data_IF_815587819191
#
_entry.id   IF_815587819191
#
_cell.length_a   1.000
_cell.length_b   1.000
_cell.length_c   1.000
_cell.angle_alpha   90.00
_cell.angle_beta   90.00
_cell.angle_gamma   90.00
#
_symmetry.space_group_name_H-M   'P 1'
#
loop_
_entity.id
_entity.type
_entity.pdbx_description
1 polymer ?
#
# COMPACT_ATOMS: atom_id res chain seq x y z
N UNK A 1 -12.29 -3.62 -22.71
CA UNK A 1 -12.10 -4.47 -24.35
C UNK A 1 -10.63 -5.40 -23.60
N UNK A 2 -10.66 -6.69 -24.55
CA UNK A 2 -10.08 -7.80 -24.36
C UNK A 2 -9.37 -8.13 -25.65
N UNK A 3 -8.07 -7.99 -25.92
CA UNK A 3 -7.07 -8.70 -27.17
C UNK A 3 -6.94 -10.29 -26.57
N UNK A 4 -7.68 -11.10 -27.51
CA UNK A 4 -7.09 -12.69 -27.34
C UNK A 4 -6.07 -12.72 -28.33
N UNK A 5 -4.62 -13.20 -28.21
CA UNK A 5 -3.67 -13.52 -28.88
C UNK A 5 -3.73 -12.34 -30.29
N UNK A 6 -3.66 -12.50 -30.87
CA UNK A 6 -3.64 -11.68 -32.28
C UNK A 6 -4.77 -10.90 -32.99
N UNK A 7 -5.88 -11.66 -32.08
CA UNK A 7 -7.09 -11.45 -32.65
C UNK A 7 -7.48 -10.02 -32.74
N UNK A 8 -8.66 -9.21 -33.25
CA UNK A 8 -9.12 -7.75 -33.23
C UNK A 8 -9.72 -7.92 -31.27
N UNK A 9 -9.36 -6.73 -30.75
CA UNK A 9 -10.12 -6.40 -29.70
C UNK A 9 -11.09 -6.64 -29.65
N UNK A 10 -11.79 -7.35 -28.82
CA UNK A 10 -13.08 -7.28 -28.25
C UNK A 10 -13.60 -7.16 -26.85
N UNK A 11 -15.09 -5.96 -26.95
CA UNK A 11 -15.35 -5.70 -26.17
C UNK A 11 -16.53 -6.69 -25.49
N UNK A 12 -16.65 -6.83 -23.83
CA UNK A 12 -17.91 -7.48 -23.41
C UNK A 12 -17.20 -7.82 -21.64
N UNK A 13 -18.20 -8.54 -21.21
CA UNK A 13 -17.91 -9.08 -19.75
C UNK A 13 -16.52 -9.87 -19.67
N UNK A 14 -16.74 -9.66 -18.26
CA UNK A 14 -15.57 -11.26 -17.83
C UNK A 14 -16.47 -11.53 -16.42
N UNK A 15 -16.32 -12.82 -16.80
CA UNK A 15 -16.84 -13.70 -15.55
C UNK A 15 -15.36 -14.21 -14.62
N UNK A 16 -15.63 -14.27 -13.35
CA UNK A 16 -14.35 -14.71 -12.49
C UNK A 16 -15.24 -16.22 -11.48
N UNK A 17 -14.94 -17.02 -11.53
CA UNK A 17 -15.09 -18.41 -10.76
C UNK A 17 -13.99 -19.22 -10.32
N UNK A 18 -14.22 -19.54 -9.24
CA UNK A 18 -12.74 -20.91 -8.66
C UNK A 18 -12.31 -21.79 -9.81
N UNK A 19 -13.09 -22.35 -10.40
CA UNK A 19 -13.02 -23.21 -11.43
C UNK A 19 -13.57 -23.56 -12.62
N UNK A 20 -13.51 -23.83 -13.49
CA UNK A 20 -14.03 -23.80 -14.90
C UNK A 20 -15.15 -24.55 -14.80
N UNK A 21 -15.70 -25.55 -13.76
CA UNK A 21 -16.48 -26.22 -13.73
C UNK A 21 -17.93 -25.50 -13.04
N UNK A 22 -17.74 -24.81 -12.56
CA UNK A 22 -18.49 -23.47 -12.12
C UNK A 22 -19.79 -23.03 -12.82
N UNK A 23 -19.15 -23.08 -14.03
CA UNK A 23 -19.71 -21.91 -15.31
C UNK A 23 -20.84 -23.25 -14.99
N UNK A 24 -20.87 -23.90 -15.11
CA UNK A 24 -21.90 -25.29 -15.86
C UNK A 24 -22.94 -25.16 -14.61
N UNK A 25 -21.97 -25.59 -13.55
CA UNK A 25 -22.42 -25.47 -12.22
C UNK A 25 -23.40 -24.21 -12.00
N UNK A 26 -23.25 -23.34 -11.88
CA UNK A 26 -24.27 -22.14 -11.56
C UNK A 26 -25.02 -21.69 -12.79
N UNK A 27 -24.85 -22.57 -13.84
CA UNK A 27 -26.01 -22.17 -14.83
C UNK A 27 -25.83 -20.93 -16.28
N UNK A 28 -24.68 -20.61 -15.81
CA UNK A 28 -24.18 -19.57 -16.75
C UNK A 28 -24.55 -19.76 -18.34
N UNK A 29 -24.15 -20.89 -18.73
CA UNK A 29 -24.48 -21.54 -19.87
C UNK A 29 -25.50 -21.16 -20.07
N UNK A 30 -26.82 -21.26 -19.80
CA UNK A 30 -28.42 -21.14 -20.00
C UNK A 30 -28.84 -20.09 -19.33
N UNK A 31 -28.35 -18.86 -18.38
CA UNK A 31 -28.91 -17.87 -18.30
C UNK A 31 -28.27 -16.75 -19.52
N UNK A 32 -29.27 -15.62 -20.09
CA UNK A 32 -29.07 -14.61 -20.68
C UNK A 32 -28.30 -13.40 -20.39
N UNK A 33 -28.13 -13.56 -18.96
CA UNK A 33 -26.68 -12.23 -18.55
C UNK A 33 -25.78 -12.30 -19.04
N UNK A 34 -25.22 -13.63 -19.32
CA UNK A 34 -23.94 -13.72 -19.36
C UNK A 34 -23.86 -14.24 -21.13
N UNK A 35 -24.44 -13.77 -21.72
CA UNK A 35 -24.21 -14.27 -22.92
C UNK A 35 -22.85 -13.07 -23.76
N UNK A 36 -22.71 -12.25 -23.09
CA UNK A 36 -21.79 -10.69 -23.22
C UNK A 36 -20.11 -11.16 -22.51
N UNK A 37 -20.40 -12.30 -21.63
CA UNK A 37 -19.20 -12.98 -20.99
C UNK A 37 -18.13 -13.19 -22.65
N UNK A 38 -16.59 -12.47 -22.62
CA UNK A 38 -16.12 -12.13 -23.64
C UNK A 38 -14.39 -13.32 -22.76
N UNK A 39 -14.33 -13.23 -21.53
CA UNK A 39 -13.30 -13.78 -21.25
C UNK A 39 -14.09 -14.69 -20.29
N UNK A 40 -13.69 -16.14 -19.58
CA UNK A 40 -13.51 -16.92 -18.38
C UNK A 40 -12.51 -16.66 -17.37
N UNK A 41 -12.03 -16.04 -16.20
CA UNK A 41 -11.22 -16.28 -15.21
C UNK A 41 -11.33 -17.21 -14.32
N UNK A 42 -10.90 -18.04 -14.45
CA UNK A 42 -10.54 -18.84 -13.06
C UNK A 42 -9.50 -19.66 -12.49
N UNK A 43 -9.36 -19.51 -11.20
CA UNK A 43 -8.36 -20.20 -10.11
C UNK A 43 -7.55 -21.13 -10.74
N UNK A 44 -8.30 -22.20 -11.08
CA UNK A 44 -8.03 -23.50 -11.67
C UNK A 44 -8.35 -24.17 -12.50
N UNK A 45 -8.19 -24.59 -13.39
CA UNK A 45 -8.41 -25.52 -14.52
C UNK A 45 -9.38 -26.81 -13.85
N UNK A 46 -10.48 -26.59 -14.29
CA UNK A 46 -10.98 -27.75 -13.98
C UNK A 46 -12.36 -27.75 -15.27
N UNK A 47 -12.02 -29.47 -15.86
CA UNK A 47 -13.70 -29.61 -17.03
C UNK A 47 -13.15 -29.03 -18.64
N UNK A 48 -13.91 -29.24 -19.45
CA UNK A 48 -14.05 -28.27 -20.85
C UNK A 48 -14.54 -27.21 -21.03
N UNK A 49 -13.58 -26.36 -21.65
CA UNK A 49 -13.43 -24.99 -22.04
C UNK A 49 -14.91 -24.72 -22.71
N UNK A 50 -16.01 -24.20 -22.42
CA UNK A 50 -16.69 -23.15 -23.31
C UNK A 50 -16.19 -21.70 -23.71
N UNK A 51 -15.54 -21.81 -23.20
CA UNK A 51 -15.45 -19.81 -23.45
C UNK A 51 -13.72 -19.70 -23.19
N UNK A 52 -12.84 -18.17 -24.33
CA UNK A 52 -11.56 -18.42 -23.62
C UNK A 52 -11.74 -18.23 -22.42
N UNK A 53 -10.52 -19.24 -21.76
CA UNK A 53 -10.36 -18.93 -20.23
C UNK A 53 -8.83 -18.68 -19.97
N UNK A 54 -8.91 -17.52 -19.29
CA UNK A 54 -7.50 -17.56 -18.37
C UNK A 54 -7.42 -18.14 -16.84
N UNK A 55 -6.53 -19.02 -17.05
CA UNK A 55 -6.09 -20.21 -15.45
C UNK A 55 -5.15 -18.66 -14.90
N UNK A 56 -5.26 -18.65 -13.78
CA UNK A 56 -4.55 -17.70 -12.57
C UNK A 56 -3.55 -17.93 -12.50
N UNK A 57 -3.42 -19.27 -11.30
CA UNK A 57 -2.33 -19.92 -10.58
C UNK A 57 -1.34 -20.03 -11.47
N UNK A 58 -1.09 -20.23 -12.54
CA UNK A 58 0.49 -20.55 -13.43
C UNK A 58 0.99 -19.29 -13.59
N UNK A 59 0.42 -18.07 -13.94
CA UNK A 59 0.10 -16.97 -14.50
C UNK A 59 0.84 -15.72 -12.88
N UNK A 60 0.58 -16.32 -12.10
CA UNK A 60 0.96 -15.34 -11.16
C UNK A 60 2.45 -15.46 -11.18
N UNK A 61 2.88 -13.94 -10.88
CA UNK A 61 4.02 -13.40 -10.46
C UNK A 61 4.91 -13.64 -9.08
N UNK A 62 3.72 -14.03 -8.37
CA UNK A 62 3.86 -13.83 -6.85
C UNK A 62 2.73 -15.30 -6.06
N UNK A 63 3.33 -15.90 -5.05
CA UNK A 63 2.54 -17.12 -4.09
C UNK A 63 1.40 -16.51 -3.85
N UNK A 64 -0.34 -17.09 -3.94
CA UNK A 64 -1.31 -16.48 -3.43
C UNK A 64 -1.08 -16.10 -2.24
N UNK A 65 -0.21 -16.40 -1.42
CA UNK A 65 -0.24 -16.11 0.11
C UNK A 65 0.19 -14.80 0.03
N UNK A 66 0.85 -14.31 -0.97
CA UNK A 66 1.51 -13.05 -0.80
C UNK A 66 0.75 -12.14 -1.32
N UNK A 67 -0.04 -12.49 -2.84
CA UNK A 67 -1.67 -11.45 -3.01
C UNK A 67 -2.52 -10.77 -2.33
N UNK A 68 -2.46 -12.03 -1.26
CA UNK A 68 -3.46 -12.17 0.42
C UNK A 68 -3.33 -10.90 1.07
N UNK A 69 -1.70 -10.57 1.36
CA UNK A 69 -1.42 -8.86 1.86
C UNK A 69 -1.69 -8.10 1.10
N UNK A 70 -1.61 -8.07 -0.16
CA UNK A 70 -2.40 -6.74 -1.21
C UNK A 70 -3.35 -6.88 -0.89
N UNK A 71 -4.25 -7.46 -0.53
CA UNK A 71 -6.42 -7.06 -0.74
C UNK A 71 -6.93 -7.53 0.41
N UNK A 72 -5.82 -6.97 1.75
CA UNK A 72 -6.47 -6.92 3.00
C UNK A 72 -7.52 -7.56 3.51
N UNK A 73 -7.95 -8.24 2.79
CA UNK A 73 -9.21 -9.64 3.17
C UNK A 73 -8.83 -10.25 4.61
N UNK A 74 -7.70 -9.87 5.37
CA UNK A 74 -7.83 -10.17 6.87
C UNK A 74 -8.83 -9.74 7.57
N UNK A 75 -10.00 -8.83 7.10
CA UNK A 75 -10.36 -8.40 7.91
C UNK A 75 -12.12 -8.78 8.62
N UNK A 76 -11.92 -10.42 7.99
CA UNK A 76 -13.08 -11.04 8.15
C UNK A 76 -13.23 -12.12 9.34
N UNK A 77 -11.62 -12.40 9.27
CA UNK A 77 -11.07 -13.46 10.29
C UNK A 77 -10.68 -12.78 11.49
N UNK A 78 -11.67 -12.73 12.89
CA UNK A 78 -11.54 -12.24 13.77
C UNK A 78 -11.08 -13.29 14.43
N UNK A 79 -9.44 -13.97 14.84
CA UNK A 79 -9.39 -14.86 15.50
C UNK A 79 -9.39 -14.82 17.09
N UNK A 80 -10.12 -15.64 17.38
CA UNK A 80 -10.35 -15.73 19.08
C UNK A 80 -8.95 -14.91 19.49
N UNK A 81 -9.12 -13.21 20.32
CA UNK A 81 -8.14 -12.99 20.89
C UNK A 81 -7.67 -13.53 21.75
N UNK A 82 -8.20 -14.47 22.57
CA UNK A 82 -7.62 -15.38 23.87
C UNK A 82 -6.78 -16.47 23.70
N UNK A 83 -6.13 -16.87 21.64
CA UNK A 83 -6.00 -18.02 22.18
C UNK A 83 -3.98 -17.96 21.68
N UNK A 84 -3.26 -17.84 23.05
CA UNK A 84 -1.93 -17.80 22.61
C UNK A 84 -1.82 -19.37 21.48
N UNK A 85 -0.55 -18.58 20.49
CA UNK A 85 0.17 -19.53 20.41
C UNK A 85 1.08 -20.51 20.79
N UNK A 86 1.18 -21.60 20.16
CA UNK A 86 2.49 -22.82 20.84
C UNK A 86 3.42 -22.31 20.52
N UNK A 87 3.89 -21.24 20.02
CA UNK A 87 5.36 -20.66 19.84
C UNK A 87 5.42 -19.51 20.97
N UNK A 88 4.73 -19.25 22.12
CA UNK A 88 4.63 -18.23 23.22
C UNK A 88 5.52 -18.85 24.42
N UNK A 89 5.19 -20.14 24.41
CA UNK A 89 6.43 -21.13 25.47
C UNK A 89 7.71 -20.78 24.87
N UNK A 90 8.32 -21.30 23.72
CA UNK A 90 9.59 -21.60 23.17
C UNK A 90 10.09 -20.48 23.40
N UNK A 91 8.99 -19.00 22.78
CA UNK A 91 9.55 -17.37 23.22
C UNK A 91 9.95 -16.60 24.02
N UNK A 92 9.60 -17.37 25.28
CA UNK A 92 9.66 -16.76 26.74
C UNK A 92 10.73 -17.40 26.98
N UNK A 93 11.29 -18.29 26.51
CA UNK A 93 12.92 -19.16 26.73
C UNK A 93 13.71 -18.46 26.31
N UNK A 94 13.63 -17.72 25.77
CA UNK A 94 14.26 -16.85 24.81
C UNK A 94 15.24 -15.46 25.50
N UNK A 95 16.55 -15.80 25.67
CA UNK A 95 17.12 -14.25 26.18
C UNK A 95 16.67 -13.13 25.45
N UNK A 96 16.76 -11.98 25.87
CA UNK A 96 16.21 -10.28 25.24
C UNK A 96 17.05 -10.44 23.80
N UNK A 97 18.42 -10.89 24.32
CA UNK A 97 19.06 -10.70 22.79
C UNK A 97 18.85 -11.38 21.80
N UNK A 98 18.27 -13.38 22.21
CA UNK A 98 18.49 -13.91 21.20
C UNK A 98 17.05 -13.49 20.36
N UNK A 99 16.10 -13.14 21.06
CA UNK A 99 14.49 -12.52 20.77
C UNK A 99 14.66 -11.32 19.52
N UNK A 100 15.58 -10.49 20.04
CA UNK A 100 16.20 -9.44 19.48
C UNK A 100 16.19 -10.02 17.91
N UNK A 101 17.71 -10.65 18.35
CA UNK A 101 18.07 -11.12 17.04
C UNK A 101 17.03 -11.79 15.80
N UNK A 102 16.18 -12.80 16.69
CA UNK A 102 15.27 -13.78 15.81
C UNK A 102 14.27 -12.87 14.70
N UNK A 103 13.83 -11.29 15.78
CA UNK A 103 12.90 -10.16 15.13
C UNK A 103 13.36 -9.57 14.23
N UNK A 104 15.24 -9.13 14.73
CA UNK A 104 15.90 -8.15 13.47
C UNK A 104 16.00 -9.19 12.46
N UNK A 105 15.81 -10.92 12.38
CA UNK A 105 16.39 -11.77 11.36
C UNK A 105 14.98 -11.33 9.84
N UNK A 106 14.15 -11.76 11.16
CA UNK A 106 12.70 -11.65 10.56
C UNK A 106 12.22 -9.93 9.18
N UNK A 107 12.91 -9.32 9.92
CA UNK A 107 12.56 -7.89 9.57
C UNK A 107 13.65 -7.45 8.21
N UNK A 108 14.79 -8.17 8.52
CA UNK A 108 15.91 -8.35 7.22
C UNK A 108 15.08 -8.48 6.16
N UNK A 109 14.58 -10.34 6.10
CA UNK A 109 13.63 -10.71 5.20
C UNK A 109 12.93 -9.49 4.75
N UNK A 110 11.64 -9.35 5.93
CA UNK A 110 10.90 -8.51 5.02
C UNK A 110 11.03 -7.16 4.34
N UNK A 111 12.21 -6.50 4.92
CA UNK A 111 12.95 -5.50 4.22
C UNK A 111 13.74 -5.91 2.97
N UNK A 112 13.87 -7.22 2.43
CA UNK A 112 14.42 -7.53 1.41
C UNK A 112 13.38 -7.69 0.62
N UNK A 113 12.33 -8.35 1.16
CA UNK A 113 10.95 -9.07 0.33
C UNK A 113 10.31 -7.18 -0.66
N UNK A 114 10.34 -6.43 0.48
CA UNK A 114 9.71 -5.23 -0.49
C UNK A 114 10.64 -4.69 -1.41
N UNK A 115 12.58 -4.51 -0.86
CA UNK A 115 13.23 -4.16 -1.83
C UNK A 115 13.13 -4.91 -3.02
N UNK A 116 13.14 -6.34 -3.34
CA UNK A 116 12.66 -7.16 -4.25
C UNK A 116 11.27 -6.77 -5.50
N UNK A 117 10.49 -6.49 -4.24
CA UNK A 117 9.45 -5.73 -5.51
C UNK A 117 9.49 -4.78 -5.99
N UNK A 118 10.62 -3.52 -5.24
CA UNK A 118 10.68 -2.35 -5.71
C UNK A 118 11.56 -2.63 -7.28
N UNK A 119 12.99 -3.31 -7.05
CA UNK A 119 13.66 -3.49 -8.41
C UNK A 119 12.61 -4.27 -9.68
N UNK A 120 11.98 -5.32 -9.46
CA UNK A 120 10.88 -5.93 -9.96
C UNK A 120 10.29 -4.64 -10.92
N UNK A 121 9.64 -3.49 -9.91
CA UNK A 121 8.56 -2.73 -10.76
C UNK A 121 9.82 -1.92 -11.74
N UNK A 122 10.93 -1.25 -10.84
CA UNK A 122 11.66 -0.48 -11.62
C UNK A 122 12.53 -0.99 -13.01
N UNK A 123 12.45 -2.12 -13.26
CA UNK A 123 12.70 -2.80 -14.32
C UNK A 123 11.85 -2.88 -15.43
N UNK A 124 10.31 -1.95 -15.07
CA UNK A 124 9.57 -2.20 -16.09
C UNK A 124 9.03 -0.67 -15.90
N UNK A 125 9.19 -0.03 -15.06
CA UNK A 125 8.96 1.40 -15.31
C UNK A 125 9.97 2.27 -15.19
N UNK A 126 10.93 1.80 -14.45
CA UNK A 126 12.15 3.07 -14.12
C UNK A 126 12.34 3.09 -12.59
N UNK A 127 12.89 3.82 -12.03
CA UNK A 127 13.23 3.81 -10.61
C UNK A 127 12.26 4.96 -9.77
N UNK A 128 12.27 6.11 -10.61
CA UNK A 128 11.39 7.44 -9.94
C UNK A 128 10.31 6.72 -10.18
N UNK A 129 9.33 6.20 -11.10
CA UNK A 129 8.09 5.74 -11.38
C UNK A 129 7.88 4.60 -10.02
N UNK A 130 8.76 4.03 -9.90
CA UNK A 130 8.95 3.09 -9.15
C UNK A 130 8.32 3.48 -7.51
N UNK A 131 9.15 4.60 -7.19
CA UNK A 131 8.81 5.11 -5.81
C UNK A 131 7.84 5.95 -5.84
N UNK A 132 7.08 6.45 -6.99
CA UNK A 132 6.06 7.17 -6.72
C UNK A 132 4.74 6.34 -6.84
N UNK A 133 4.83 5.01 -7.28
CA UNK A 133 4.01 4.12 -7.56
C UNK A 133 3.99 3.43 -5.70
N UNK A 134 5.09 3.34 -4.83
CA UNK A 134 5.39 3.00 -3.36
C UNK A 134 4.36 3.83 -2.52
N UNK A 135 4.72 5.55 -2.88
CA UNK A 135 4.37 6.64 -1.96
C UNK A 135 3.07 6.60 -2.25
N UNK A 136 2.09 6.30 -3.47
CA UNK A 136 0.50 6.94 -3.52
C UNK A 136 0.46 5.14 -2.81
N UNK A 137 0.76 4.06 -2.58
CA UNK A 137 0.27 2.90 -2.45
C UNK A 137 0.33 2.91 -0.86
N UNK A 138 1.29 3.24 -0.14
CA UNK A 138 1.77 3.73 0.92
C UNK A 138 0.81 4.77 1.52
N UNK A 139 0.28 5.82 0.89
CA UNK A 139 -0.84 6.50 1.31
C UNK A 139 -2.24 5.96 1.12
N UNK A 140 -2.58 4.68 0.81
CA UNK A 140 -4.03 3.91 0.57
C UNK A 140 -4.40 3.13 1.65
N UNK A 141 -3.34 2.73 2.81
CA UNK A 141 -2.99 1.94 3.95
C UNK A 141 -4.02 0.95 2.87
N UNK A 142 -4.55 0.30 4.24
CA UNK A 142 -4.72 -1.29 3.82
C UNK A 142 -6.67 -1.21 3.13
N UNK A 143 -6.72 -0.20 3.04
CA UNK A 143 -8.51 -0.24 2.35
C UNK A 143 -8.21 -0.04 0.85
N UNK A 144 -7.28 1.19 0.78
CA UNK A 144 -7.43 1.96 -0.26
C UNK A 144 -5.91 1.99 -1.24
N UNK A 145 -5.30 0.40 -1.15
CA UNK A 145 -4.32 0.51 -1.64
C UNK A 145 -4.01 0.42 -2.63
N UNK A 146 -4.99 -0.24 -3.79
CA UNK A 146 -5.40 -0.22 -5.40
C UNK A 146 -5.47 1.02 -6.07
N UNK A 147 -6.46 1.76 -5.82
CA UNK A 147 -7.13 2.74 -5.99
C UNK A 147 -5.87 4.10 -6.28
N UNK A 148 -4.90 4.30 -4.75
CA UNK A 148 -4.16 4.71 -4.61
C UNK A 148 -3.32 4.87 -5.88
N UNK A 149 -2.51 2.95 -5.72
CA UNK A 149 -1.67 2.78 -6.98
C UNK A 149 -1.73 3.08 -7.97
N UNK A 150 -3.31 2.23 -8.55
CA UNK A 150 -3.63 2.73 -9.90
C UNK A 150 -3.45 4.46 -9.80
N UNK A 151 -3.44 5.46 -9.29
CA UNK A 151 -3.46 6.65 -9.45
C UNK A 151 -1.61 7.25 -9.83
N UNK A 152 -1.29 6.46 -8.71
CA UNK A 152 0.33 5.90 -9.07
C UNK A 152 1.16 5.70 -10.56
N UNK A 153 0.28 5.28 -10.73
CA UNK A 153 0.35 4.65 -12.38
C UNK A 153 0.77 5.42 -13.54
N UNK A 154 -0.85 6.07 -13.55
CA UNK A 154 -1.51 7.15 -13.92
C UNK A 154 -0.43 8.88 -14.12
N UNK A 155 0.68 8.28 -13.16
CA UNK A 155 1.58 9.41 -12.67
C UNK A 155 1.85 10.57 -13.69
N UNK A 156 2.64 9.82 -15.14
CA UNK A 156 2.97 10.52 -16.06
C UNK A 156 2.09 11.56 -17.21
N UNK A 157 0.52 10.59 -16.66
CA UNK A 157 -1.08 11.45 -17.44
C UNK A 157 -1.08 12.33 -16.50
N UNK A 158 -1.22 12.32 -15.10
CA UNK A 158 -1.29 13.59 -14.35
C UNK A 158 -0.87 14.24 -14.12
N UNK A 159 0.34 14.59 -14.44
CA UNK A 159 1.49 15.25 -14.31
C UNK A 159 2.68 15.12 -15.05
N UNK A 160 2.19 15.00 -16.21
CA UNK A 160 3.39 15.45 -17.29
C UNK A 160 4.84 15.67 -17.13
N UNK A 161 5.94 15.65 -17.44
CA UNK A 161 7.05 16.37 -16.81
C UNK A 161 7.12 17.41 -18.06
N UNK A 162 6.75 17.48 -19.26
CA UNK A 162 7.70 18.93 -20.23
C UNK A 162 6.30 20.04 -19.85
N UNK A 163 5.39 19.56 -19.27
CA UNK A 163 4.73 20.30 -18.58
C UNK A 163 4.15 20.90 -17.36
N UNK A 164 4.61 20.53 -16.25
CA UNK A 164 3.84 20.24 -14.90
C UNK A 164 2.94 20.97 -14.92
N UNK A 165 1.59 20.56 -14.25
CA UNK A 165 0.63 21.38 -13.95
C UNK A 165 0.67 22.53 -12.82
N UNK A 166 -0.10 23.26 -12.36
CA UNK A 166 -0.08 24.13 -11.14
C UNK A 166 -0.55 23.14 -10.27
N UNK A 167 -0.74 23.31 -8.56
CA UNK A 167 -0.56 22.90 -7.62
C UNK A 167 -2.64 22.49 -7.67
N UNK A 168 -2.85 23.73 -7.74
CA UNK A 168 -4.83 23.76 -7.93
C UNK A 168 -5.06 22.45 -9.28
N UNK A 169 -4.31 22.50 -10.41
CA UNK A 169 -4.85 21.55 -11.18
C UNK A 169 -4.31 20.33 -11.05
N UNK A 170 -3.13 19.69 -10.42
CA UNK A 170 -2.91 18.65 -9.76
C UNK A 170 -3.51 18.04 -8.94
N UNK A 171 -4.48 18.99 -8.14
CA UNK A 171 -5.19 18.65 -6.94
C UNK A 171 -6.67 18.86 -8.00
N UNK A 172 -6.94 18.75 -9.05
CA UNK A 172 -8.14 18.40 -9.33
C UNK A 172 -7.68 17.13 -10.35
N UNK A 173 -7.04 17.31 -10.81
CA UNK A 173 -6.42 16.18 -11.82
C UNK A 173 -6.53 14.56 -11.24
N UNK A 174 -5.87 14.42 -9.82
CA UNK A 174 -5.94 13.59 -8.81
C UNK A 174 -7.65 13.15 -8.63
N UNK A 175 -8.22 14.26 -7.96
CA UNK A 175 -9.56 14.03 -7.06
C UNK A 175 -10.50 13.83 -8.54
N UNK A 176 -10.17 14.00 -9.60
CA UNK A 176 -11.16 14.32 -10.52
C UNK A 176 -10.85 12.23 -10.96
N UNK A 177 -9.74 11.88 -11.60
CA UNK A 177 -9.52 10.96 -11.83
C UNK A 177 -9.73 10.02 -10.38
N UNK A 178 -9.54 9.85 -9.48
CA UNK A 178 -10.11 9.46 -8.49
C UNK A 178 -11.54 9.12 -8.65
N UNK A 179 -12.54 9.99 -9.18
CA UNK A 179 -13.98 10.03 -8.88
C UNK A 179 -14.07 10.74 -7.54
N UNK A 180 -13.50 11.43 -6.96
CA UNK A 180 -13.39 11.87 -5.43
C UNK A 180 -14.09 13.56 -5.84
N UNK A 181 -14.40 14.02 -6.94
CA UNK A 181 -15.04 15.16 -6.79
C UNK A 181 -16.71 14.90 -7.23
N UNK A 182 -17.29 15.92 -7.17
CA UNK A 182 -18.46 16.13 -6.67
C UNK A 182 -19.32 16.00 -8.51
N UNK A 183 -19.89 15.30 -9.32
CA UNK A 183 -20.19 15.09 -10.64
C UNK A 183 -21.12 16.61 -11.12
N UNK A 184 -21.77 16.95 -9.64
CA UNK A 184 -22.64 18.62 -9.83
C UNK A 184 -22.56 19.29 -8.99
N UNK A 185 -22.36 20.75 -9.27
CA UNK A 185 -22.40 21.71 -7.55
C UNK A 185 -23.51 22.02 -7.55
N UNK A 186 -23.97 21.87 -5.99
CA UNK A 186 -25.56 23.13 -5.99
C UNK A 186 -25.20 24.29 -6.37
N UNK A 187 -26.47 24.77 -6.55
CA UNK A 187 -26.55 26.06 -7.02
C UNK A 187 -25.65 27.13 -6.14
N UNK A 188 -25.72 26.97 -4.85
CA UNK A 188 -24.81 27.89 -3.81
C UNK A 188 -22.77 27.93 -4.17
N UNK A 189 -22.65 26.64 -4.03
CA UNK A 189 -21.17 26.03 -4.36
C UNK A 189 -20.85 27.05 -5.86
N UNK A 190 -22.13 26.68 -6.98
CA UNK A 190 -21.76 27.48 -8.05
C UNK A 190 -21.48 28.83 -7.98
N UNK A 191 -22.09 29.61 -7.49
CA UNK A 191 -22.01 30.85 -7.22
C UNK A 191 -21.45 31.58 -6.75
N UNK A 192 -20.60 30.88 -5.78
CA UNK A 192 -19.06 31.18 -4.90
C UNK A 192 -18.37 30.84 -5.19
N UNK A 193 -17.18 31.74 -5.25
CA UNK A 193 -15.27 31.81 -5.85
C UNK A 193 -14.79 30.54 -4.71
N UNK A 194 -15.15 29.54 -3.70
CA UNK A 194 -14.66 28.85 -2.76
C UNK A 194 -13.43 27.89 -4.19
N UNK A 195 -12.63 27.41 -2.85
CA UNK A 195 -11.93 26.28 -3.22
C UNK A 195 -12.33 25.04 -3.84
N UNK A 196 -13.57 24.94 -3.66
CA UNK A 196 -14.08 23.38 -4.31
C UNK A 196 -14.52 23.95 -5.78
N UNK A 197 -15.19 24.97 -6.05
CA UNK A 197 -15.76 25.69 -7.46
C UNK A 197 -14.36 25.61 -7.93
N UNK A 198 -12.94 26.55 -8.00
CA UNK A 198 -11.62 26.53 -8.42
C UNK A 198 -11.35 25.15 -8.65
N UNK A 199 -11.63 23.93 -7.71
CA UNK A 199 -10.97 22.76 -8.55
C UNK A 199 -11.96 22.25 -9.84
N UNK A 200 -13.49 22.30 -8.88
CA UNK A 200 -14.18 21.61 -10.16
C UNK A 200 -14.31 22.43 -11.39
N UNK A 201 -14.03 23.87 -11.69
CA UNK A 201 -14.07 24.59 -12.85
C UNK A 201 -12.05 23.81 -13.49
N UNK A 202 -11.03 23.87 -12.88
CA UNK A 202 -10.19 23.30 -13.41
C UNK A 202 -10.85 21.73 -13.79
N UNK A 203 -10.99 20.91 -13.31
CA UNK A 203 -11.25 19.49 -13.50
C UNK A 203 -12.08 19.34 -14.91
N UNK A 204 -13.40 20.13 -14.67
CA UNK A 204 -14.05 20.57 -15.68
C UNK A 204 -13.16 20.72 -17.07
N UNK A 205 -13.01 21.47 -17.28
CA UNK A 205 -11.95 22.26 -18.53
C UNK A 205 -11.04 20.49 -19.44
N UNK A 206 -10.64 19.60 -18.23
CA UNK A 206 -9.63 18.69 -18.80
C UNK A 206 -10.83 17.29 -18.52
N UNK A 207 -11.58 16.98 -18.12
CA UNK A 207 -12.36 15.36 -17.97
C UNK A 207 -12.11 14.77 -19.19
N UNK A 208 -12.75 15.58 -20.34
CA UNK A 208 -12.57 14.41 -21.40
C UNK A 208 -10.99 13.71 -21.74
N UNK A 209 -10.13 14.56 -21.09
CA UNK A 209 -8.91 13.62 -21.63
C UNK A 209 -8.93 12.41 -20.58
N UNK A 210 -9.06 12.87 -19.55
CA UNK A 210 -9.10 11.55 -18.08
C UNK A 210 -10.45 10.46 -18.42
N UNK A 211 -11.36 10.67 -19.37
CA UNK A 211 -12.51 9.80 -19.21
C UNK A 211 -12.24 8.48 -19.11
N UNK A 212 -11.34 7.61 -20.06
CA UNK A 212 -10.89 6.13 -20.02
C UNK A 212 -10.14 6.08 -19.04
N UNK A 213 -9.56 6.88 -17.95
CA UNK A 213 -8.54 6.60 -16.69
C UNK A 213 -9.79 7.03 -15.10
N UNK A 214 -10.96 7.65 -15.61
CA UNK A 214 -11.46 8.00 -14.59
C UNK A 214 -11.74 6.96 -13.64
N UNK A 215 -11.49 7.03 -12.35
CA UNK A 215 -12.21 5.60 -11.45
C UNK A 215 -13.37 5.92 -10.93
N UNK A 216 -14.45 4.96 -10.65
CA UNK A 216 -15.75 5.15 -10.17
C UNK A 216 -15.09 5.46 -8.57
N UNK A 217 -16.29 6.38 -8.08
CA UNK A 217 -16.14 6.69 -6.05
C UNK A 217 -16.22 5.06 -5.82
N UNK A 218 -16.89 4.23 -6.08
CA UNK A 218 -17.42 2.91 -4.94
C UNK A 218 -15.91 2.21 -5.16
N UNK A 219 -14.82 2.57 -5.80
CA UNK A 219 -13.59 1.50 -5.57
C UNK A 219 -12.81 1.99 -4.31
N UNK A 220 -13.28 2.85 -3.32
CA UNK A 220 -12.69 2.96 -2.27
C UNK A 220 -13.81 3.38 -1.11
N UNK A 221 -12.79 2.63 -0.43
CA UNK A 221 -13.58 2.37 1.34
C UNK A 221 -13.76 3.19 2.14
N UNK A 222 -14.52 4.17 2.33
CA UNK A 222 -14.66 5.04 3.93
C UNK A 222 -14.77 4.32 4.64
N UNK A 223 -14.86 3.47 5.07
CA UNK A 223 -15.49 2.76 6.32
C UNK A 223 -14.36 2.87 7.47
N UNK A 224 -14.51 3.15 8.40
CA UNK A 224 -13.52 4.05 9.66
C UNK A 224 -12.29 4.05 9.13
N UNK A 225 -12.30 4.84 8.13
CA UNK A 225 -11.20 5.81 8.23
C UNK A 225 -11.38 7.03 9.13
N UNK A 226 -10.17 7.18 10.02
CA UNK A 226 -9.57 8.22 10.85
C UNK A 226 -9.53 9.43 9.73
N UNK A 227 -10.35 10.80 10.36
CA UNK A 227 -10.57 11.83 9.10
C UNK A 227 -9.11 12.31 8.56
N UNK A 228 -7.77 12.33 9.36
CA UNK A 228 -6.49 12.73 8.94
C UNK A 228 -6.24 11.43 7.24
N UNK A 229 -6.88 10.51 7.35
CA UNK A 229 -6.58 9.58 6.33
C UNK A 229 -7.08 9.37 5.25
N UNK A 230 -8.23 10.24 5.17
CA UNK A 230 -9.08 10.44 4.04
C UNK A 230 -8.43 10.46 2.51
N UNK A 231 -9.31 9.67 1.65
CA UNK A 231 -7.89 9.73 0.20
C UNK A 231 -8.17 10.95 -0.42
N UNK A 232 -9.11 11.85 -0.12
CA UNK A 232 -9.48 13.44 -0.83
C UNK A 232 -7.68 14.18 -0.07
N UNK A 233 -7.55 13.77 1.17
CA UNK A 233 -6.59 15.15 2.08
C UNK A 233 -5.30 14.45 1.49
N UNK A 234 -5.12 12.88 1.21
CA UNK A 234 -4.07 12.29 0.80
C UNK A 234 -3.32 12.09 -0.61
N UNK A 235 -4.56 12.55 -1.56
CA UNK A 235 -4.22 12.95 -2.78
C UNK A 235 -4.00 14.52 -2.91
N UNK A 236 -3.94 15.07 -1.95
CA UNK A 236 -3.70 16.53 -1.80
C UNK A 236 -2.78 16.60 -1.62
N UNK A 237 -2.03 15.95 -0.64
CA UNK A 237 -0.61 15.75 -0.25
C UNK A 237 0.28 15.72 -1.48
N UNK A 238 -0.38 13.94 -2.35
CA UNK A 238 0.51 14.00 -3.20
C UNK A 238 0.88 14.80 -4.48
N UNK A 239 -0.37 15.50 -4.31
CA UNK A 239 -0.10 16.83 -5.47
C UNK A 239 0.81 17.94 -5.35
N UNK A 240 1.00 17.99 -3.83
CA UNK A 240 2.33 19.01 -3.57
C UNK A 240 3.85 18.65 -4.07
N UNK A 241 3.90 16.94 -3.41
CA UNK A 241 5.00 16.54 -3.79
C UNK A 241 5.29 16.29 -5.28
N UNK A 242 4.33 16.45 -6.12
CA UNK A 242 4.30 16.23 -7.71
C UNK A 242 4.12 17.01 -8.46
N UNK A 243 3.91 18.54 -7.88
CA UNK A 243 3.93 20.05 -7.99
C UNK A 243 5.44 20.42 -7.94
N UNK A 244 5.85 19.71 -6.74
CA UNK A 244 7.62 19.96 -6.62
C UNK A 244 8.66 19.37 -6.82
N UNK A 245 8.18 17.83 -7.65
CA UNK A 245 8.33 17.45 -8.67
C UNK A 245 10.39 16.70 -8.35
N UNK A 246 10.90 16.87 -7.04
CA UNK A 246 12.17 16.65 -6.77
C UNK A 246 12.40 15.08 -5.53
N UNK A 247 11.22 14.14 -5.39
CA UNK A 247 10.97 13.88 -4.18
C UNK A 247 12.46 12.66 -4.12
N UNK A 248 12.68 12.22 -4.70
CA UNK A 248 14.01 11.04 -5.08
C UNK A 248 15.00 11.54 -4.70
N UNK A 249 15.44 12.88 -5.78
CA UNK A 249 16.68 13.53 -4.85
C UNK A 249 16.67 14.02 -4.07
N UNK A 250 15.21 14.70 -2.95
CA UNK A 250 15.29 15.20 -1.44
C UNK A 250 15.72 13.45 -0.80
N UNK A 251 15.01 12.63 -1.35
CA UNK A 251 15.22 11.73 -0.24
C UNK A 251 16.58 10.57 -0.18
N UNK A 252 17.23 10.86 -1.50
CA UNK A 252 18.81 10.25 -2.06
C UNK A 252 19.78 11.10 -1.05
N UNK A 253 19.52 12.31 -1.61
CA UNK A 253 20.22 13.61 -0.42
C UNK A 253 20.03 13.28 1.13
N UNK A 254 18.53 13.47 1.62
CA UNK A 254 18.03 12.75 3.09
C UNK A 254 19.60 11.40 3.14
N UNK A 255 19.12 10.48 2.36
CA UNK A 255 20.29 8.97 3.16
C UNK A 255 21.01 9.07 2.83
N UNK A 256 22.17 10.11 2.30
CA UNK A 256 23.95 10.43 1.83
C UNK A 256 23.98 11.33 2.75
N UNK A 257 23.51 12.13 3.08
CA UNK A 257 23.53 13.58 4.39
C UNK A 257 24.27 12.69 5.71
N UNK A 258 24.96 13.14 6.35
CA UNK A 258 25.46 12.60 7.34
C UNK A 258 24.76 13.46 8.81
N UNK A 259 23.82 12.30 9.19
CA UNK A 259 22.76 12.43 9.94
C UNK A 259 22.91 12.12 11.35
N UNK A 260 22.87 12.47 12.14
CA UNK A 260 23.20 12.13 13.90
C UNK A 260 22.08 11.08 14.12
N UNK A 261 21.96 10.07 14.47
CA UNK A 261 21.06 9.20 14.73
C UNK A 261 19.72 9.37 15.06
N UNK A 262 19.69 10.52 16.48
CA UNK A 262 18.43 10.50 17.06
C UNK A 262 17.77 11.52 16.35
N UNK A 263 18.18 12.02 15.25
CA UNK A 263 17.62 12.57 14.23
C UNK A 263 17.17 12.55 12.87
N UNK A 264 17.33 11.53 12.93
CA UNK A 264 16.98 10.59 11.19
C UNK A 264 15.35 10.83 10.48
N UNK A 265 14.73 10.34 12.19
CA UNK A 265 13.27 10.59 11.95
C UNK A 265 12.66 11.78 11.54
N UNK A 266 13.19 12.67 12.48
CA UNK A 266 12.45 14.09 12.16
C UNK A 266 13.41 14.84 10.55
N UNK A 267 14.13 14.91 10.44
CA UNK A 267 14.91 15.31 9.27
C UNK A 267 14.25 14.47 8.24
N UNK A 268 14.06 13.39 8.12
CA UNK A 268 13.44 12.79 6.72
C UNK A 268 11.86 13.57 7.12
N UNK A 269 11.21 13.42 8.25
CA UNK A 269 9.80 14.13 8.60
C UNK A 269 9.91 15.70 7.76
N UNK A 270 11.18 16.36 7.98
CA UNK A 270 11.30 17.99 7.51
C UNK A 270 11.61 17.59 6.06
N UNK A 271 12.24 16.61 5.29
CA UNK A 271 12.69 16.42 3.58
C UNK A 271 10.73 16.18 3.41
N UNK A 272 10.09 15.42 4.00
CA UNK A 272 8.66 15.47 3.59
C UNK A 272 7.67 15.91 3.63
N UNK A 273 8.13 17.17 3.70
CA UNK A 273 7.10 19.01 4.97
C UNK A 273 6.55 19.66 3.47
N UNK A 274 5.83 19.48 3.65
CA UNK A 274 5.44 20.38 2.21
C UNK A 274 5.20 21.66 2.53
N UNK A 275 4.61 22.94 2.04
CA UNK A 275 4.14 24.16 2.30
C UNK A 275 2.86 23.95 2.64
N UNK A 276 2.51 25.12 3.43
CA UNK A 276 0.67 25.13 4.31
C UNK A 276 -0.17 25.29 2.95
N UNK A 277 -1.07 24.59 2.72
CA UNK A 277 -2.25 24.17 2.11
C UNK A 277 -3.31 25.20 2.69
N UNK A 278 -3.64 26.04 2.35
CA UNK A 278 -4.43 26.50 2.71
C UNK A 278 -5.97 26.40 3.09
N UNK A 279 -6.50 25.46 2.54
CA UNK A 279 -7.36 24.55 2.44
C UNK A 279 -7.83 23.10 3.21
N UNK A 280 -6.57 22.34 3.10
CA UNK A 280 -6.14 21.40 3.52
C UNK A 280 -5.45 20.96 4.79
N UNK A 281 -5.16 22.31 5.08
CA UNK A 281 -5.01 22.03 6.53
C UNK A 281 -5.96 22.46 7.45
N UNK A 282 -6.87 23.13 7.08
CA UNK A 282 -8.09 23.04 7.78
C UNK A 282 -9.51 21.95 7.32
N UNK A 283 -9.32 21.19 6.51
CA UNK A 283 -10.20 20.43 6.42
C UNK A 283 -9.84 19.30 6.14
N UNK A 284 -11.09 17.83 6.57
CA UNK A 284 -10.55 16.80 6.29
C UNK A 284 -11.23 15.94 5.31
N UNK A 285 -12.33 17.00 4.47
CA UNK A 285 -13.16 16.69 3.33
C UNK A 285 -12.86 17.76 2.81
N UNK A 286 -13.32 17.66 1.19
CA UNK A 286 -13.73 18.53 0.41
C UNK A 286 -15.45 19.69 1.02
N UNK A 287 -16.07 18.47 2.02
CA UNK A 287 -17.71 18.62 2.25
C UNK A 287 -17.30 18.64 4.02
N UNK A 288 -16.51 18.75 4.24
CA UNK A 288 -16.07 18.92 6.02
C UNK A 288 -16.34 20.37 6.08
N UNK A 289 -16.33 20.74 7.56
CA UNK A 289 -16.01 21.61 7.96
C UNK A 289 -15.00 22.31 8.41
N UNK A 290 -14.67 23.42 8.54
CA UNK A 290 -13.47 24.56 8.83
C UNK A 290 -13.09 23.60 10.49
N UNK A 291 -12.17 22.93 10.36
CA UNK A 291 -10.93 22.79 11.62
C UNK A 291 -10.55 24.01 12.40
N UNK A 292 -10.81 24.04 13.69
CA UNK A 292 -10.40 24.72 14.44
C UNK A 292 -8.63 25.27 14.55
N UNK A 293 -8.21 24.11 14.74
CA UNK A 293 -6.68 24.11 14.43
C UNK A 293 -5.93 23.57 13.35
N UNK A 294 -5.23 24.17 12.89
CA UNK A 294 -4.50 23.39 11.17
C UNK A 294 -3.71 22.23 11.94
N UNK A 295 -3.81 21.57 10.95
CA UNK A 295 -3.55 20.09 11.05
C UNK A 295 -2.46 20.02 9.47
N UNK A 296 -1.22 19.36 9.97
CA UNK A 296 -0.26 19.03 8.68
C UNK A 296 -0.83 17.63 7.65
N UNK A 297 -0.71 17.93 6.30
CA UNK A 297 -0.92 16.44 5.75
C UNK A 297 -0.19 15.20 6.26
N UNK A 298 1.09 16.19 6.41
CA UNK A 298 1.58 14.67 7.00
C UNK A 298 2.10 14.70 8.28
N UNK A 299 1.70 13.79 9.04
CA UNK A 299 2.21 13.81 10.52
C UNK A 299 3.79 12.40 10.79
N UNK A 300 4.32 12.40 11.97
CA UNK A 300 5.38 11.95 12.21
C UNK A 300 4.69 10.53 11.73
N UNK A 301 4.04 10.15 12.43
CA UNK A 301 3.62 8.64 12.48
C UNK A 301 3.60 8.16 11.11
N UNK A 302 2.69 8.84 10.08
CA UNK A 302 2.50 8.51 8.74
C UNK A 302 3.80 8.16 8.09
N UNK A 303 5.03 9.56 8.03
CA UNK A 303 6.11 9.12 7.41
C UNK A 303 6.95 8.18 8.11
N UNK A 304 6.98 7.99 9.73
CA UNK A 304 7.28 6.44 9.68
C UNK A 304 6.88 5.34 9.06
N UNK A 305 5.72 5.36 8.47
CA UNK A 305 5.02 3.97 8.19
C UNK A 305 5.80 3.91 6.39
N UNK A 306 5.70 5.34 6.15
CA UNK A 306 6.61 5.12 4.71
C UNK A 306 7.86 5.39 4.73
N UNK A 307 8.66 5.70 5.49
CA UNK A 307 9.88 5.31 5.92
C UNK A 307 10.20 3.46 5.31
N UNK A 308 9.89 2.98 7.08
CA UNK A 308 10.06 1.65 6.70
C UNK A 308 9.34 0.57 5.52
N UNK A 309 8.35 1.21 5.08
CA UNK A 309 7.46 0.18 4.16
C UNK A 309 8.24 0.68 3.14
N UNK A 310 8.52 2.06 2.50
CA UNK A 310 8.64 2.33 0.79
C UNK A 310 9.97 2.76 0.98
N UNK A 311 10.23 4.04 1.60
CA UNK A 311 11.79 4.69 1.43
C UNK A 311 12.66 3.61 1.75
N UNK A 312 12.79 3.21 2.80
CA UNK A 312 14.20 2.51 3.31
C UNK A 312 13.94 1.21 2.37
N UNK A 313 13.49 0.67 1.83
CA UNK A 313 13.58 -0.34 1.24
C UNK A 313 13.57 -0.18 -0.45
N UNK A 314 13.45 1.30 -1.01
CA UNK A 314 13.59 1.52 -1.84
C UNK A 314 15.04 1.93 -2.32
N UNK A 315 15.69 2.74 -1.07
CA UNK A 315 17.40 3.37 -0.89
C UNK A 315 17.70 2.23 -1.08
N UNK A 316 17.05 1.24 -0.03
CA UNK A 316 17.98 -0.23 0.07
C UNK A 316 18.69 -1.29 -1.34
N UNK A 317 17.18 -1.19 -1.77
CA UNK A 317 17.53 -2.00 -2.89
C UNK A 317 18.28 -1.20 -4.02
N UNK A 318 18.49 0.46 -4.66
CA UNK A 318 19.44 1.37 -4.93
C UNK A 318 21.10 1.44 -4.62
N UNK A 319 20.56 1.03 -3.64
CA UNK A 319 22.39 1.26 -2.77
C UNK A 319 23.05 -0.31 -3.38
N UNK A 320 22.11 -1.34 -3.24
CA UNK A 320 22.54 -2.83 -4.02
C UNK A 320 22.85 -2.55 -5.12
N UNK A 321 21.75 -2.52 -5.97
CA UNK A 321 22.09 -2.20 -7.42
C UNK A 321 22.83 -1.84 -7.78
N UNK A 322 23.28 -0.09 -7.04
CA UNK A 322 24.58 0.72 -7.28
C UNK A 322 25.33 0.43 -6.68
N UNK A 323 25.68 -1.33 -6.46
CA UNK A 323 27.45 -1.51 -5.83
C UNK A 323 27.74 -0.59 -5.02
N UNK A 324 26.60 0.13 -3.86
CA UNK A 324 27.41 0.82 -3.12
C UNK A 324 27.22 0.30 -1.28
N UNK A 325 28.09 -0.89 -1.19
CA UNK A 325 28.22 -1.34 0.27
C UNK A 325 27.99 -0.60 1.57
N UNK A 326 29.05 0.81 1.99
CA UNK A 326 28.67 1.64 2.84
C UNK A 326 27.47 2.17 2.86
N UNK A 327 26.62 2.25 2.27
CA UNK A 327 25.52 3.48 1.71
C UNK A 327 24.45 2.22 2.28
N UNK A 328 24.69 0.85 1.55
CA UNK A 328 23.84 -0.36 2.12
C UNK A 328 23.85 -0.74 3.51
N UNK A 329 24.61 -0.35 4.17
CA UNK A 329 24.58 -0.78 5.22
C UNK A 329 24.23 0.46 6.24
N UNK A 330 24.33 1.25 6.24
CA UNK A 330 23.84 2.65 6.57
C UNK A 330 22.38 2.63 6.76
N UNK A 331 21.84 2.51 5.24
CA UNK A 331 20.45 2.48 5.39
C UNK A 331 19.62 1.23 6.12
N UNK A 332 20.58 0.45 6.08
CA UNK A 332 19.86 -1.17 7.43
C UNK A 332 20.01 -0.71 8.67
N UNK A 333 21.54 -0.21 9.15
CA UNK A 333 21.66 0.85 9.87
C UNK A 333 20.12 1.42 10.99
N UNK A 334 19.61 2.59 10.20
CA UNK A 334 18.78 3.23 10.31
C UNK A 334 17.27 2.29 9.77
N UNK A 335 17.00 1.81 9.23
CA UNK A 335 16.11 0.59 9.44
C UNK A 335 16.06 0.19 10.41
N UNK A 336 16.80 -0.43 11.17
CA UNK A 336 16.71 -1.05 12.61
C UNK A 336 16.42 -0.10 13.59
N UNK A 337 17.35 0.85 13.31
CA UNK A 337 17.21 1.93 14.23
C UNK A 337 15.96 2.89 14.55
N UNK A 338 15.02 2.73 13.45
CA UNK A 338 13.83 3.65 13.10
C UNK A 338 12.97 3.37 14.35
N UNK A 339 12.36 4.34 14.45
CA UNK A 339 11.21 4.78 16.14
C UNK A 339 10.21 3.74 15.71
N UNK A 340 9.33 3.06 16.74
CA UNK A 340 8.43 2.51 16.18
C UNK A 340 7.06 3.22 16.08
N UNK A 341 6.44 2.43 14.86
CA UNK A 341 4.85 3.18 14.30
C UNK A 341 3.93 2.58 15.40
N UNK A 342 2.58 3.44 15.00
CA UNK A 342 1.11 3.27 15.47
C UNK A 342 1.65 1.06 15.09
N UNK A 343 0.81 0.72 16.59
CA UNK A 343 0.27 -0.90 16.26
C UNK A 343 -0.53 -0.67 15.56
N UNK A 344 -0.59 -1.49 14.85
CA UNK A 344 -2.37 -2.04 13.80
C UNK A 344 -2.87 -2.96 14.40
N UNK A 345 -3.83 -3.54 14.04
CA UNK A 345 -4.68 -5.23 14.37
C UNK A 345 -3.85 -5.94 14.39
N UNK A 346 -2.77 -6.23 12.79
CA UNK A 346 -2.08 -7.49 12.89
C UNK A 346 -0.56 -7.66 13.84
N UNK A 347 -0.20 -6.15 14.07
CA UNK A 347 0.81 -6.31 15.62
C UNK A 347 0.19 -6.64 17.24
N UNK A 348 -1.42 -5.95 17.16
CA UNK A 348 -2.16 -6.42 18.25
C UNK A 348 -2.23 -7.88 18.21
N UNK A 349 -2.71 -8.54 17.03
CA UNK A 349 -2.08 -10.24 17.30
C UNK A 349 -1.15 -10.74 17.32
N UNK A 350 -0.25 -10.40 16.77
CA UNK A 350 1.23 -10.75 16.83
C UNK A 350 1.74 -10.43 18.10
N UNK A 351 1.16 -10.02 18.92
CA UNK A 351 1.59 -9.84 20.42
C UNK A 351 1.20 -10.42 20.99
N UNK A 352 -0.27 -10.76 21.00
CA UNK A 352 -1.41 -11.60 21.57
C UNK A 352 -0.97 -12.98 21.72
N UNK A 353 -0.60 -13.43 20.11
CA UNK A 353 -0.20 -15.09 19.87
C UNK A 353 1.19 -15.12 20.16
N UNK A 354 2.23 -13.98 20.40
CA UNK A 354 3.37 -14.77 20.60
C UNK A 354 3.87 -14.21 22.00
N UNK A 355 3.26 -13.37 22.73
CA UNK A 355 3.60 -13.02 24.38
C UNK A 355 2.36 -13.28 24.86
N UNK A 356 1.42 -13.34 24.19
CA UNK A 356 0.42 -13.34 25.43
C UNK A 356 -0.31 -12.00 26.31
N UNK A 357 -0.07 -10.96 24.90
CA UNK A 357 -0.33 -10.10 25.11
C UNK A 357 0.63 -8.90 25.87
N UNK A 358 1.48 -9.70 27.04
CA UNK A 358 2.45 -9.54 28.12
C UNK A 358 3.53 -8.13 27.05
N UNK A 359 3.91 -7.04 28.05
CA UNK A 359 4.99 -6.09 26.87
C UNK A 359 5.82 -7.10 27.22
N UNK A 360 6.97 -6.64 26.22
CA UNK A 360 8.11 -7.33 25.98
C UNK A 360 9.00 -5.99 26.17
N UNK A 361 9.83 -5.88 26.89
CA UNK A 361 10.95 -4.79 26.94
C UNK A 361 11.98 -5.22 25.69
N UNK A 362 12.32 -4.17 24.95
CA UNK A 362 13.01 -4.16 23.57
C UNK A 362 12.65 -4.22 22.84
N UNK A 363 10.94 -4.01 22.31
CA UNK A 363 10.55 -4.10 20.98
C UNK A 363 9.89 -2.93 20.65
N UNK A 364 10.54 -1.66 21.04
CA UNK A 364 10.43 -0.68 20.76
C UNK A 364 11.06 0.02 19.68
N UNK A 365 11.48 -0.46 18.50
CA UNK A 365 11.81 -0.26 17.10
C UNK A 365 10.62 -0.48 15.77
N UNK A 366 11.00 0.11 14.99
CA UNK A 366 9.97 -0.49 13.54
C UNK A 366 10.15 -1.51 13.28
N UNK A 367 11.51 -1.50 12.60
CA UNK A 367 11.83 -3.38 12.43
C UNK A 367 11.70 -4.26 13.79
N UNK A 368 11.61 -4.23 15.09
CA UNK A 368 10.49 -5.54 15.99
C UNK A 368 9.58 -5.26 14.90
N UNK A 369 8.89 -4.11 14.95
CA UNK A 369 7.33 -4.70 14.63
C UNK A 369 7.52 -5.06 13.39
N UNK A 370 8.19 -4.53 12.58
CA UNK A 370 8.21 -5.44 11.05
C UNK A 370 9.28 -6.96 11.00
N UNK A 371 9.67 -7.21 12.13
CA UNK A 371 9.76 -8.81 12.62
C UNK A 371 8.68 -9.45 13.10
N UNK A 372 7.54 -8.63 13.72
CA UNK A 372 6.54 -9.29 14.05
C UNK A 372 5.65 -10.06 12.79
N UNK A 373 5.47 -8.30 12.11
CA UNK A 373 4.39 -8.64 10.74
C UNK A 373 5.09 -10.09 10.15
N UNK A 374 6.34 -10.04 10.06
CA UNK A 374 7.22 -10.93 8.97
C UNK A 374 6.49 -12.11 9.39
N UNK A 375 7.12 -12.55 10.92
CA UNK A 375 6.82 -14.07 11.82
C UNK A 375 5.62 -14.07 11.35
N UNK A 376 4.14 -13.91 11.76
CA UNK A 376 3.11 -13.34 11.55
C UNK A 376 2.49 -14.02 10.20
N UNK A 377 2.70 -13.37 9.23
CA UNK A 377 2.79 -13.51 7.38
C UNK A 377 3.19 -14.96 7.44
N UNK A 378 5.16 -15.11 7.28
CA UNK A 378 5.27 -16.69 7.51
C UNK A 378 4.80 -17.74 7.93
N UNK A 379 4.46 -17.75 9.36
CA UNK A 379 3.74 -18.88 10.09
C UNK A 379 2.14 -18.89 10.75
N UNK A 380 1.47 -17.60 10.66
CA UNK A 380 0.10 -17.43 10.87
C UNK A 380 -0.56 -17.46 9.97
N UNK A 381 -0.25 -16.61 8.82
CA UNK A 381 -0.95 -16.85 7.57
C UNK A 381 -1.45 -17.95 6.91
N UNK A 382 -1.03 -18.88 6.79
CA UNK A 382 -0.80 -20.15 6.25
C UNK A 382 -1.40 -21.25 7.19
N UNK A 383 -1.38 -21.53 7.98
CA UNK A 383 -2.56 -22.42 9.26
C UNK A 383 -3.86 -21.99 9.48
N UNK A 384 -4.51 -21.19 9.08
CA UNK A 384 -6.18 -20.79 9.12
C UNK A 384 -6.11 -20.80 10.70
N UNK A 385 -5.31 -20.50 11.52
CA UNK A 385 -5.39 -20.44 13.23
C UNK A 385 -4.93 -21.70 13.82
N UNK A 386 -4.48 -22.64 13.09
CA UNK A 386 -4.19 -23.71 13.59
C UNK A 386 -2.88 -23.94 14.19
N UNK A 387 -1.94 -23.43 15.68
CA UNK A 387 -0.91 -23.53 16.15
C UNK A 387 -0.86 -24.81 15.54
N UNK A 388 -1.37 -26.39 15.56
CA UNK A 388 -1.23 -27.47 15.61
C UNK A 388 -0.38 -27.98 14.98
N UNK A 389 -0.22 -27.78 13.62
CA UNK A 389 0.66 -27.87 12.70
C UNK A 389 1.85 -26.70 12.14
N UNK A 390 1.60 -25.91 12.87
CA UNK A 390 2.93 -24.32 12.51
C UNK A 390 4.40 -25.09 13.46
N UNK A 391 5.32 -24.60 12.63
CA UNK A 391 6.23 -25.27 12.32
C UNK A 391 7.58 -24.05 13.35
N UNK A 392 6.94 -22.88 13.46
CA UNK A 392 7.70 -21.84 14.31
C UNK A 392 8.06 -21.90 15.67
N UNK A 393 7.25 -22.99 16.15
CA UNK A 393 7.81 -23.17 17.92
C UNK A 393 9.29 -24.20 17.76
N UNK A 394 8.81 -25.15 16.77
CA UNK A 394 10.08 -26.01 16.83
C UNK A 394 11.39 -25.17 16.37
N UNK A 395 11.57 -24.31 15.01
CA UNK A 395 11.95 -23.35 14.62
C UNK A 395 12.95 -22.44 15.44
N UNK A 396 11.92 -21.90 16.63
CA UNK A 396 12.36 -21.49 17.84
C UNK A 396 13.14 -22.11 19.16
N UNK A 397 12.77 -23.06 19.00
CA UNK A 397 13.66 -24.20 19.71
C UNK A 397 14.95 -24.59 19.39
N UNK A 398 15.00 -24.75 18.33
CA UNK A 398 16.28 -25.01 17.38
C UNK A 398 17.01 -24.39 17.60
N UNK A 399 16.87 -22.81 17.08
CA UNK A 399 17.08 -21.60 17.60
C UNK A 399 18.31 -21.56 18.93
N UNK A 400 17.88 -21.84 19.84
CA UNK A 400 18.03 -21.52 21.51
C UNK A 400 18.99 -22.68 21.36
N UNK A 401 19.70 -23.88 20.53
CA UNK A 401 20.68 -24.59 20.84
C UNK A 401 21.72 -24.02 20.08
#
# INVERSE_FOLDING_TARGET
>A
MIQLGTDAPVQGDIEIDLKNSDWKAHGHDSNPAFKNVVLHVVWQKGGTFVQPTLELEPVLDSPLADLRWWHGSDAARSYPAELLGHCCAPLRELSATQLSELLRQAALIRLQSKASQFQARARQVGWEQSLWEGMFRGLGYKRNLWPMLRLGELRSQVCPEQKPPSLLSLQARLLGVAGLLPDELSRQQASSDTYLRRLWDSWWREREVFADCTMPRSLWDFAGLRPANHPQRRLALMAHWLAEGRLSERLENWCTGSIEPARESSTLLTSLQIPKDEFWDRHWTLRSKDLDASQPLLGATRATDLAVNIILPWLWVRAVEGRNESLRCEIERRYFAWPSGEDNSVLKLARQRLFGGAAQKGLRTAAAQQGLLQVVRDFCGYSNAICSECRFPDLVKAWHR
#
